data_IF_993493398525
#
_entry.id   IF_993493398525
#
_cell.length_a   1.000
_cell.length_b   1.000
_cell.length_c   1.000
_cell.angle_alpha   90.00
_cell.angle_beta   90.00
_cell.angle_gamma   90.00
#
_symmetry.space_group_name_H-M   'P 1'
#
loop_
_entity.id
_entity.type
_entity.pdbx_description
1 polymer ?
#
# COMPACT_ATOMS: atom_id res chain seq x y z
N UNK A 1 -2.57 -13.88 -12.31
CA UNK A 1 -2.09 -14.55 -11.72
C UNK A 1 -3.09 -14.90 -10.30
N UNK A 2 -3.89 -15.89 -10.43
CA UNK A 2 -5.21 -16.10 -9.34
C UNK A 2 -4.55 -15.79 -8.34
N UNK A 3 -5.06 -15.06 -7.04
CA UNK A 3 -4.74 -14.65 -5.86
C UNK A 3 -5.46 -16.32 -5.10
N UNK A 4 -4.62 -17.32 -5.45
CA UNK A 4 -5.70 -18.80 -4.81
C UNK A 4 -5.27 -18.59 -3.63
N UNK A 5 -6.18 -18.55 -2.52
CA UNK A 5 -6.12 -20.25 -1.84
C UNK A 5 -5.76 -21.55 -1.71
N UNK A 6 -4.42 -21.35 -1.01
CA UNK A 6 -3.99 -22.99 -1.33
C UNK A 6 -4.66 -23.47 -0.87
N UNK A 7 -4.89 -24.88 -0.87
CA UNK A 7 -5.83 -26.18 -0.52
C UNK A 7 -5.15 -26.19 0.96
N UNK A 8 -6.12 -25.72 1.68
CA UNK A 8 -6.08 -25.75 3.32
C UNK A 8 -5.44 -26.95 3.59
N UNK A 9 -4.26 -27.09 4.25
CA UNK A 9 -4.03 -28.27 5.13
C UNK A 9 -3.89 -27.84 6.77
N UNK A 10 -4.72 -28.45 7.80
CA UNK A 10 -5.09 -28.27 8.57
C UNK A 10 -3.67 -28.70 9.66
N UNK A 11 -2.77 -29.73 9.45
CA UNK A 11 -2.03 -30.13 9.72
C UNK A 11 -0.74 -29.02 9.76
N UNK A 12 -0.08 -28.36 8.78
CA UNK A 12 0.36 -27.89 7.90
C UNK A 12 0.80 -26.82 8.74
N UNK A 13 1.95 -25.80 8.99
CA UNK A 13 1.99 -24.70 9.50
C UNK A 13 1.58 -23.53 8.20
N UNK A 14 0.87 -22.80 8.60
CA UNK A 14 0.49 -21.81 7.95
C UNK A 14 1.56 -21.02 7.82
N UNK A 15 2.58 -20.51 7.18
CA UNK A 15 3.12 -19.46 7.03
C UNK A 15 3.17 -18.52 5.43
N UNK A 16 2.15 -18.93 4.50
CA UNK A 16 2.27 -17.84 3.73
C UNK A 16 1.29 -16.66 4.14
N UNK A 17 1.01 -15.38 3.84
CA UNK A 17 0.45 -14.47 3.64
C UNK A 17 0.63 -13.22 4.88
N UNK A 18 1.84 -13.51 5.88
CA UNK A 18 2.44 -12.71 6.51
C UNK A 18 1.35 -12.39 7.91
N UNK A 19 0.48 -13.41 7.78
CA UNK A 19 0.23 -13.35 9.06
C UNK A 19 0.95 -13.16 10.78
N UNK A 20 0.01 -12.06 11.36
CA UNK A 20 0.70 -12.53 12.77
C UNK A 20 0.31 -13.44 13.68
N UNK A 21 1.74 -13.89 14.19
CA UNK A 21 1.58 -15.30 15.31
C UNK A 21 0.81 -15.02 16.42
N UNK A 22 0.32 -13.49 16.96
CA UNK A 22 -0.16 -13.07 17.91
C UNK A 22 -0.85 -13.05 17.62
N UNK A 23 -2.13 -13.50 19.49
CA UNK A 23 -3.17 -12.45 19.16
C UNK A 23 -3.64 -10.96 19.25
N UNK A 24 -4.53 -11.00 18.95
CA UNK A 24 -5.08 -9.12 19.18
C UNK A 24 -4.14 -8.52 20.65
N UNK A 25 -4.11 -7.71 20.84
CA UNK A 25 -3.87 -7.17 22.78
C UNK A 25 -5.10 -7.23 23.14
N UNK A 26 -5.17 -7.78 24.30
CA UNK A 26 -6.08 -7.88 25.38
C UNK A 26 -7.37 -6.38 25.23
N UNK A 27 -7.02 -5.24 25.09
CA UNK A 27 -7.27 -3.84 25.24
C UNK A 27 -7.75 -3.94 24.05
N UNK A 28 -7.22 -4.10 23.03
CA UNK A 28 -8.05 -3.98 21.52
C UNK A 28 -9.02 -4.74 21.58
N UNK A 29 -9.02 -6.54 22.02
CA UNK A 29 -10.24 -7.30 21.89
C UNK A 29 -11.15 -6.91 22.85
N UNK A 30 -10.90 -6.25 23.72
CA UNK A 30 -12.04 -5.58 25.21
C UNK A 30 -13.05 -4.50 24.01
N UNK A 31 -12.07 -4.20 23.15
CA UNK A 31 -12.29 -2.39 22.54
C UNK A 31 -13.57 -3.34 21.34
N UNK A 32 -12.93 -3.98 20.80
CA UNK A 32 -13.99 -5.20 19.79
C UNK A 32 -14.68 -5.35 20.24
N UNK A 33 -15.07 -6.11 21.32
CA UNK A 33 -16.25 -6.62 21.59
C UNK A 33 -17.47 -5.83 22.66
N UNK A 34 -16.64 -4.50 23.06
CA UNK A 34 -17.58 -3.23 23.31
C UNK A 34 -18.28 -2.98 22.10
N UNK A 35 -17.18 -2.82 20.92
CA UNK A 35 -18.28 -2.16 19.95
C UNK A 35 -18.94 -3.10 19.21
N UNK A 36 -19.32 -4.05 19.18
CA UNK A 36 -19.48 -5.36 18.51
C UNK A 36 -21.47 -5.26 19.39
N UNK A 37 -21.32 -4.65 20.50
CA UNK A 37 -22.66 -4.12 21.13
C UNK A 37 -23.44 -3.63 20.54
N UNK A 38 -22.84 -2.21 19.73
CA UNK A 38 -23.53 -1.53 19.15
C UNK A 38 -24.08 -1.92 17.73
N UNK A 39 -23.30 -2.60 17.25
CA UNK A 39 -23.73 -2.84 15.69
C UNK A 39 -24.65 -3.26 14.66
N UNK A 40 -25.91 -2.85 15.56
CA UNK A 40 -27.27 -3.02 15.25
C UNK A 40 -27.91 -1.01 14.68
N UNK A 41 -26.81 -0.42 14.77
CA UNK A 41 -26.97 0.66 14.23
C UNK A 41 -26.19 1.25 13.17
N UNK A 42 -26.29 1.87 12.18
CA UNK A 42 -25.45 2.36 10.84
C UNK A 42 -24.58 3.59 11.92
N UNK A 43 -23.31 2.69 11.29
CA UNK A 43 -21.57 3.58 11.71
C UNK A 43 -21.56 5.03 11.27
N UNK A 44 -20.71 5.67 11.61
CA UNK A 44 -19.82 7.25 10.98
C UNK A 44 -19.44 6.70 9.54
N UNK A 45 -20.62 7.13 8.84
CA UNK A 45 -20.11 6.80 6.89
C UNK A 45 -19.13 7.78 6.66
N UNK A 46 -18.10 8.31 7.55
CA UNK A 46 -16.90 9.55 7.43
C UNK A 46 -16.20 8.92 8.43
N UNK A 47 -16.47 8.39 9.12
CA UNK A 47 -15.31 7.42 9.65
C UNK A 47 -14.32 8.73 10.94
N UNK A 48 -15.38 9.74 11.02
CA UNK A 48 -14.98 10.60 11.72
C UNK A 48 -13.84 10.53 12.73
N UNK A 49 -13.76 9.93 14.08
CA UNK A 49 -13.44 9.50 15.23
C UNK A 49 -11.86 8.49 15.20
N UNK A 50 -12.09 7.49 13.92
CA UNK A 50 -11.15 7.03 13.47
C UNK A 50 -9.88 7.88 12.53
N UNK A 51 -10.53 8.71 11.85
CA UNK A 51 -9.69 10.16 10.79
C UNK A 51 -9.58 10.79 11.62
N UNK A 52 -9.33 11.80 12.75
CA UNK A 52 -9.39 12.32 13.55
C UNK A 52 -7.72 11.61 14.66
N UNK A 53 -8.31 10.00 15.03
CA UNK A 53 -7.35 9.83 15.93
C UNK A 53 -5.67 8.98 14.89
N UNK A 54 -6.29 8.52 13.85
CA UNK A 54 -4.71 8.87 12.72
C UNK A 54 -4.55 9.83 12.56
N UNK A 55 -5.29 10.78 12.32
CA UNK A 55 -4.19 12.06 11.74
C UNK A 55 -3.56 13.03 13.03
N UNK A 56 -3.85 13.01 14.51
CA UNK A 56 -3.05 12.94 15.23
C UNK A 56 -1.99 11.70 15.46
N UNK A 57 -2.09 10.53 15.29
CA UNK A 57 -0.71 9.66 15.19
C UNK A 57 -0.21 9.97 14.41
N UNK A 58 -0.15 10.43 13.15
CA UNK A 58 0.66 10.48 11.95
C UNK A 58 0.97 12.50 11.63
N UNK A 59 0.17 13.05 12.59
CA UNK A 59 0.83 14.78 12.78
C UNK A 59 0.25 15.20 11.38
N UNK A 60 -1.20 14.71 10.65
CA UNK A 60 -1.60 15.62 9.35
C UNK A 60 -3.07 16.02 9.84
N UNK A 61 -3.28 16.53 8.58
CA UNK A 61 -4.53 16.87 8.58
C UNK A 61 -5.88 15.75 8.72
N UNK A 62 -6.66 15.96 9.63
CA UNK A 62 -8.28 14.93 9.43
C UNK A 62 -8.54 14.76 7.45
N UNK A 63 -8.55 15.89 6.95
CA UNK A 63 -9.36 15.88 5.91
C UNK A 63 -7.62 15.33 4.91
N UNK A 64 -6.76 15.23 5.12
CA UNK A 64 -5.42 14.09 4.41
C UNK A 64 -5.47 12.68 5.00
N UNK A 65 -6.43 12.54 5.55
CA UNK A 65 -6.81 10.88 6.03
C UNK A 65 -7.84 9.84 5.19
N UNK A 66 -7.93 9.11 4.37
CA UNK A 66 -8.80 7.97 4.06
C UNK A 66 -8.65 6.89 4.95
N UNK A 67 -9.46 6.12 4.88
CA UNK A 67 -9.64 4.51 5.62
C UNK A 67 -10.55 3.58 4.76
N UNK A 68 -9.97 2.88 4.68
CA UNK A 68 -10.71 1.35 4.25
C UNK A 68 -10.19 -0.02 4.34
N UNK A 69 -10.56 -0.68 4.40
CA UNK A 69 -10.83 -1.90 4.71
C UNK A 69 -9.20 -2.66 4.62
N UNK A 70 -8.04 -1.97 5.21
CA UNK A 70 -6.89 -2.29 4.97
C UNK A 70 -6.53 -1.28 3.84
N UNK A 71 -5.18 -1.49 4.06
CA UNK A 71 -4.03 -0.35 2.60
C UNK A 71 -4.62 -1.46 0.91
N UNK A 72 -4.77 -2.74 1.12
CA UNK A 72 -5.51 -3.26 -0.04
C UNK A 72 -6.82 -2.54 -0.90
N UNK A 73 -8.12 -1.68 0.00
CA UNK A 73 -9.00 -1.47 -0.27
C UNK A 73 -8.46 0.01 -0.56
N UNK A 74 -7.37 1.16 0.07
CA UNK A 74 -6.95 2.05 -0.56
C UNK A 74 -6.12 2.05 -1.37
N UNK A 75 -5.15 0.82 -1.93
CA UNK A 75 -5.00 0.76 -3.34
C UNK A 75 -5.80 0.90 -4.40
N UNK A 76 -6.74 -0.10 -4.11
CA UNK A 76 -7.62 -0.70 -5.16
C UNK A 76 -8.04 0.99 -5.54
N UNK A 77 -8.78 1.66 -4.35
CA UNK A 77 -9.76 3.11 -4.63
C UNK A 77 -8.96 4.30 -5.49
N UNK A 78 -6.88 3.85 -5.64
CA UNK A 78 -6.29 5.21 -5.72
C UNK A 78 -6.80 4.79 -7.33
N UNK A 79 -6.13 3.13 -7.76
CA UNK A 79 -6.33 2.37 -8.75
C UNK A 79 -7.63 3.38 -9.58
N UNK A 80 -8.82 3.34 -8.98
CA UNK A 80 -9.84 3.27 -9.54
C UNK A 80 -9.98 4.76 -10.02
N UNK A 81 -9.86 5.85 -8.97
CA UNK A 81 -9.74 7.14 -9.14
C UNK A 81 -8.83 7.93 -10.24
N UNK A 82 -6.98 7.38 -9.87
CA UNK A 82 -6.27 7.67 -10.95
C UNK A 82 -6.08 7.02 -12.36
N UNK A 83 -7.06 5.98 -12.65
CA UNK A 83 -6.48 5.18 -14.04
C UNK A 83 -8.11 4.87 -14.37
N UNK A 84 -7.99 4.98 -16.01
CA UNK A 84 -9.17 4.32 -16.79
C UNK A 84 -8.83 3.54 -18.01
N UNK A 85 -9.32 2.90 -18.63
CA UNK A 85 -9.31 1.57 -19.67
C UNK A 85 -8.38 2.02 -20.58
N UNK A 86 -7.13 1.54 -20.79
CA UNK A 86 -5.87 1.97 -21.68
C UNK A 86 -4.52 2.78 -21.29
N UNK A 87 -5.03 3.57 -20.04
CA UNK A 87 -4.19 3.88 -18.97
C UNK A 87 -2.94 3.01 -18.34
N UNK A 88 -2.12 3.30 -18.11
CA UNK A 88 -1.29 2.50 -16.99
C UNK A 88 -1.05 2.47 -15.55
N UNK A 89 -0.93 1.56 -14.91
CA UNK A 89 -0.15 1.40 -13.72
C UNK A 89 0.89 0.94 -13.71
N UNK A 90 1.71 1.44 -12.91
CA UNK A 90 3.37 1.06 -12.54
C UNK A 90 3.57 0.49 -11.72
N UNK A 91 4.37 -0.32 -11.30
CA UNK A 91 4.54 -1.11 -9.73
C UNK A 91 5.97 -1.94 -9.96
N UNK A 92 6.85 -2.09 -8.70
CA UNK A 92 7.99 -3.14 -8.74
C UNK A 92 7.18 -4.59 -8.82
N UNK A 93 8.25 -5.67 -9.34
CA UNK A 93 7.85 -6.97 -9.42
C UNK A 93 8.67 -7.69 -9.06
N UNK A 94 8.75 -8.56 -8.27
CA UNK A 94 7.51 -8.61 -7.28
C UNK A 94 7.80 -7.62 -6.39
N UNK A 95 6.12 -7.35 -5.88
CA UNK A 95 5.73 -6.60 -5.05
C UNK A 95 4.61 -7.09 -4.49
N UNK A 96 3.82 -6.56 -4.11
CA UNK A 96 2.62 -6.84 -3.37
C UNK A 96 1.70 -7.22 -4.55
N UNK A 97 1.29 -8.76 -4.34
CA UNK A 97 0.49 -8.98 -5.66
C UNK A 97 -0.67 -8.76 -6.15
N UNK A 98 -1.51 -8.30 -5.68
CA UNK A 98 -3.03 -7.20 -5.79
C UNK A 98 -2.95 -6.00 -6.79
N UNK A 99 -1.39 -5.40 -6.96
CA UNK A 99 -1.12 -4.41 -7.79
C UNK A 99 -1.79 -4.59 -9.27
N UNK A 100 -1.33 -5.52 -10.29
CA UNK A 100 -1.60 -5.81 -11.05
C UNK A 100 -3.16 -6.65 -11.21
N UNK A 101 -3.56 -7.13 -10.35
CA UNK A 101 -4.97 -7.03 -9.94
C UNK A 101 -6.16 -5.70 -10.00
N UNK A 102 -5.69 -4.81 -9.16
CA UNK A 102 -6.52 -3.81 -9.46
C UNK A 102 -6.30 -3.02 -10.74
N UNK A 103 -5.37 -2.50 -10.91
CA UNK A 103 -5.04 -2.15 -12.57
C UNK A 103 -6.19 -2.90 -13.74
N UNK A 104 -6.19 -4.22 -13.32
CA UNK A 104 -7.15 -4.98 -14.24
C UNK A 104 -8.65 -4.93 -14.08
N UNK A 105 -9.03 -4.60 -13.48
CA UNK A 105 -10.09 -4.42 -12.64
C UNK A 105 -10.58 -3.19 -13.68
N UNK A 106 -10.06 -2.07 -13.11
CA UNK A 106 -10.25 -0.93 -14.43
C UNK A 106 -10.25 -0.79 -15.88
N UNK A 107 -9.81 -1.90 -16.01
CA UNK A 107 -9.34 -1.69 -17.73
C UNK A 107 -7.80 -1.41 -17.88
N UNK A 108 -7.25 -0.67 -16.70
CA UNK A 108 -5.91 -0.12 -17.22
C UNK A 108 -4.67 -1.26 -17.40
N UNK A 109 -3.67 -1.05 -18.21
CA UNK A 109 -3.07 -1.58 -18.06
C UNK A 109 -1.36 -1.88 -17.05
N UNK A 110 -1.50 -2.93 -16.59
CA UNK A 110 -0.30 -3.50 -15.43
C UNK A 110 0.67 -3.25 -15.88
N UNK A 111 1.97 -2.40 -15.67
CA UNK A 111 3.26 -1.82 -15.68
C UNK A 111 3.76 -2.90 -14.70
N UNK A 112 4.38 -4.40 -14.83
CA UNK A 112 5.05 -4.30 -13.97
C UNK A 112 6.69 -4.35 -13.88
N UNK A 113 7.84 -3.66 -13.38
CA UNK A 113 9.20 -3.25 -13.38
C UNK A 113 10.11 -4.30 -12.42
N UNK A 114 11.01 -5.41 -13.18
CA UNK A 114 11.22 -6.47 -11.97
C UNK A 114 12.40 -5.20 -11.01
N UNK A 115 12.33 -6.09 -9.96
CA UNK A 115 13.49 -5.67 -9.18
C UNK A 115 15.39 -5.95 -9.39
N UNK A 116 16.22 -4.86 -8.70
CA UNK A 116 17.06 -5.16 -9.20
C UNK A 116 17.60 -6.23 -8.33
N UNK A 117 19.11 -6.64 -8.86
CA UNK A 117 19.79 -7.73 -8.71
C UNK A 117 20.04 -8.40 -7.24
N UNK A 118 20.03 -7.45 -6.17
CA UNK A 118 19.76 -7.59 -5.07
C UNK A 118 18.43 -7.38 -4.35
N UNK A 119 17.32 -7.35 -4.83
CA UNK A 119 15.92 -7.32 -4.37
C UNK A 119 15.48 -6.38 -4.12
N UNK A 120 16.14 -5.31 -4.48
CA UNK A 120 15.74 -3.98 -4.11
C UNK A 120 14.69 -3.49 -5.12
N UNK A 121 13.73 -2.71 -4.96
CA UNK A 121 12.93 -1.85 -6.21
C UNK A 121 14.53 -0.64 -6.62
N UNK A 122 13.43 -1.10 -7.87
CA UNK A 122 14.85 -0.26 -9.22
C UNK A 122 13.80 0.78 -9.44
N UNK A 123 13.98 1.76 -8.59
CA UNK A 123 13.45 3.37 -9.21
C UNK A 123 14.06 4.06 -10.12
N UNK A 124 15.11 3.90 -10.75
CA UNK A 124 15.53 4.14 -12.20
C UNK A 124 15.27 3.52 -12.93
N UNK A 125 14.61 2.33 -13.93
CA UNK A 125 14.34 1.84 -14.16
C UNK A 125 12.62 1.93 -14.00
N UNK A 126 12.20 1.72 -12.92
CA UNK A 126 10.35 2.26 -13.08
C UNK A 126 10.84 3.92 -13.97
N UNK A 127 11.37 4.69 -13.43
CA UNK A 127 11.18 6.18 -14.24
C UNK A 127 11.37 5.98 -15.93
N UNK A 128 12.48 5.16 -15.83
CA UNK A 128 12.64 4.47 -17.59
C UNK A 128 11.49 4.07 -18.26
N UNK A 129 10.33 3.92 -17.13
CA UNK A 129 9.01 2.83 -17.81
C UNK A 129 7.58 3.82 -17.86
N UNK A 130 8.12 5.10 -17.61
CA UNK A 130 6.84 6.14 -17.60
C UNK A 130 6.50 6.56 -18.36
N UNK A 131 5.04 6.55 -19.22
CA UNK A 131 4.82 7.38 -20.36
C UNK A 131 4.07 8.27 -20.14
N UNK A 132 3.42 8.48 -21.90
CA UNK A 132 2.24 9.73 -21.70
C UNK A 132 0.99 9.02 -21.01
N UNK A 133 0.52 7.27 -20.68
CA UNK A 133 -0.19 6.90 -20.21
C UNK A 133 -0.38 6.70 -19.16
N UNK A 134 0.71 6.60 -18.44
CA UNK A 134 0.76 6.62 -16.66
C UNK A 134 0.56 7.25 -16.00
N UNK A 135 -0.60 6.79 -14.87
CA UNK A 135 -1.12 7.80 -14.06
C UNK A 135 -1.11 7.20 -12.67
N UNK A 136 -0.89 6.32 -12.19
CA UNK A 136 -0.07 5.62 -10.96
C UNK A 136 0.40 5.17 -11.05
N UNK A 137 1.54 5.21 -9.89
CA UNK A 137 3.35 4.51 -9.72
C UNK A 137 2.66 4.00 -8.20
N UNK A 138 2.93 2.77 -7.80
CA UNK A 138 3.17 2.38 -6.98
C UNK A 138 4.50 1.89 -6.07
N UNK A 139 5.22 2.34 -5.30
CA UNK A 139 6.68 2.38 -4.77
C UNK A 139 6.22 1.45 -3.00
N UNK A 140 6.20 0.52 -2.94
CA UNK A 140 6.43 -0.47 -2.54
C UNK A 140 7.39 -0.26 -1.18
N UNK A 141 7.52 0.13 0.34
CA UNK A 141 8.84 0.45 1.08
C UNK A 141 8.46 0.49 2.92
N UNK A 142 8.73 -0.72 3.17
CA UNK A 142 9.49 -2.04 2.84
C UNK A 142 8.82 -2.53 1.74
N UNK A 143 9.71 -3.23 0.70
CA UNK A 143 8.86 -4.11 -0.13
C UNK A 143 8.29 -5.08 0.37
N UNK A 144 6.76 -5.93 -0.33
CA UNK A 144 6.60 -7.31 0.03
C UNK A 144 6.65 -7.93 -1.00
N UNK A 145 7.22 -8.73 -1.56
CA UNK A 145 7.98 -9.79 -0.48
C UNK A 145 9.51 -9.75 0.07
N UNK A 146 10.26 -9.09 -0.50
CA UNK A 146 12.18 -8.53 -0.36
C UNK A 146 12.24 -8.14 0.82
N UNK A 147 11.34 -7.52 1.40
CA UNK A 147 11.39 -7.11 2.69
C UNK A 147 12.67 -5.73 2.54
N UNK A 148 13.07 -5.35 1.32
CA UNK A 148 14.55 -4.33 1.00
C UNK A 148 13.33 -2.92 0.93
N UNK A 149 14.31 -1.79 1.35
CA UNK A 149 14.28 -0.24 1.32
C UNK A 149 14.81 0.21 0.19
N UNK A 150 13.62 1.24 -0.04
CA UNK A 150 14.68 2.45 -0.93
C UNK A 150 14.92 3.54 0.19
N UNK A 151 16.34 3.91 0.25
CA UNK A 151 16.70 5.52 0.59
C UNK A 151 15.70 6.56 0.19
N UNK A 152 16.08 7.81 1.23
CA UNK A 152 15.28 9.27 0.97
C UNK A 152 15.89 9.72 0.00
N UNK A 153 17.06 9.53 -0.56
CA UNK A 153 17.66 10.41 -1.68
C UNK A 153 17.41 9.74 -3.15
N UNK A 154 17.18 8.31 -3.29
CA UNK A 154 17.13 7.23 -3.87
C UNK A 154 15.40 7.82 -4.37
N UNK A 155 14.89 8.19 -3.43
CA UNK A 155 13.18 8.21 -3.61
C UNK A 155 13.22 9.53 -4.08
N UNK A 156 13.59 11.16 -3.55
CA UNK A 156 13.65 11.90 -4.28
C UNK A 156 14.06 12.22 -5.09
N UNK A 157 14.96 11.51 -6.10
CA UNK A 157 15.67 11.57 -7.55
C UNK A 157 14.70 11.06 -8.13
N UNK A 158 13.73 9.95 -7.37
CA UNK A 158 12.72 9.46 -8.23
C UNK A 158 11.65 10.53 -8.85
N UNK A 159 11.31 11.11 -7.65
CA UNK A 159 10.56 11.94 -7.96
C UNK A 159 10.49 13.18 -8.78
N UNK A 160 11.86 13.68 -8.55
CA UNK A 160 12.42 14.51 -9.94
C UNK A 160 12.32 14.11 -11.29
N UNK A 161 11.94 12.79 -11.31
CA UNK A 161 12.10 11.93 -12.93
C UNK A 161 10.22 12.11 -13.13
N UNK A 162 9.30 11.48 -11.84
CA UNK A 162 8.20 11.71 -12.00
C UNK A 162 7.27 12.96 -12.59
N UNK A 163 6.89 12.77 -14.21
CA UNK A 163 5.71 13.90 -14.44
C UNK A 163 4.97 14.49 -12.83
N UNK A 164 4.38 15.72 -13.14
CA UNK A 164 3.46 16.32 -12.30
C UNK A 164 2.10 15.88 -12.46
N UNK A 165 1.83 15.24 -13.08
CA UNK A 165 0.22 14.11 -13.66
C UNK A 165 0.27 13.24 -13.35
N UNK A 166 1.41 12.48 -12.53
CA UNK A 166 1.47 11.29 -12.83
C UNK A 166 1.49 11.33 -10.84
N UNK A 167 -0.06 10.45 -10.61
CA UNK A 167 0.18 10.27 -8.71
C UNK A 167 0.97 8.99 -8.35
N UNK A 168 1.95 9.49 -7.51
CA UNK A 168 2.75 7.96 -6.67
C UNK A 168 2.06 7.81 -5.59
N UNK A 169 2.43 6.54 -5.23
CA UNK A 169 1.83 6.12 -4.03
C UNK A 169 2.72 5.58 -3.13
N UNK A 170 3.50 5.94 -2.36
CA UNK A 170 4.23 5.00 -1.25
C UNK A 170 3.20 3.92 -0.17
N UNK A 171 3.83 3.24 -0.25
CA UNK A 171 3.02 1.77 0.26
C UNK A 171 3.90 1.45 1.28
N UNK A 172 3.38 1.60 2.48
CA UNK A 172 4.32 1.58 4.14
C UNK A 172 3.38 0.31 4.82
N UNK A 173 2.62 -0.39 4.15
CA UNK A 173 1.94 -1.68 5.14
C UNK A 173 3.37 -2.09 6.32
N UNK A 174 4.14 -2.24 5.99
CA UNK A 174 5.16 -2.71 7.02
C UNK A 174 6.39 -1.97 7.34
N UNK A 175 6.06 -0.67 7.29
CA UNK A 175 6.81 0.18 8.15
C UNK A 175 7.38 0.45 9.53
N UNK A 176 6.45 -0.44 10.12
CA UNK A 176 6.56 -0.46 11.58
C UNK A 176 7.97 -1.65 11.65
N UNK A 177 7.91 -2.77 10.48
CA UNK A 177 8.93 -3.32 10.85
C UNK A 177 10.16 -3.14 10.33
N UNK A 178 10.38 -1.81 9.61
CA UNK A 178 11.66 -1.21 9.08
C UNK A 178 12.33 -0.71 10.45
N UNK A 179 13.74 -1.01 10.02
CA UNK A 179 14.96 -0.93 10.63
C UNK A 179 16.06 0.46 10.14
N UNK A 180 15.61 0.61 8.90
CA UNK A 180 16.56 1.46 8.28
C UNK A 180 16.07 2.76 8.35
N UNK A 181 17.11 3.97 8.35
CA UNK A 181 17.06 5.53 9.43
C UNK A 181 17.07 6.17 8.42
N UNK A 182 17.66 5.47 6.92
CA UNK A 182 17.21 6.63 5.61
C UNK A 182 16.28 6.12 4.84
N UNK A 183 15.07 6.65 5.16
CA UNK A 183 14.11 5.63 4.22
C UNK A 183 12.87 7.01 4.77
N UNK A 184 12.48 7.13 2.97
CA UNK A 184 11.22 8.01 2.88
C UNK A 184 9.92 7.82 3.73
N UNK A 185 9.38 8.72 4.73
CA UNK A 185 8.31 8.74 5.20
C UNK A 185 7.19 9.51 4.78
N UNK A 186 6.03 8.16 4.57
CA UNK A 186 4.76 9.03 3.75
C UNK A 186 4.12 10.30 4.61
N UNK A 187 4.14 10.42 5.57
CA UNK A 187 3.77 11.66 6.63
C UNK A 187 4.55 13.08 6.09
N UNK A 188 6.12 12.47 6.01
CA UNK A 188 6.92 13.80 5.00
C UNK A 188 6.86 14.18 4.20
N UNK A 189 6.08 13.68 3.19
CA UNK A 189 5.83 13.99 1.94
C UNK A 189 4.52 14.79 1.57
N UNK A 190 3.19 14.80 2.32
CA UNK A 190 2.27 15.28 2.01
C UNK A 190 2.30 17.00 2.92
N UNK A 191 1.99 17.88 2.16
CA UNK A 191 2.62 19.34 2.25
C UNK A 191 1.36 20.09 1.77
#
# INVERSE_FOLDING_TARGET
PAYAAGARNDDALNLPSNEAAHPPLPEAAAAMAEAVTKANRYPDIAATALREDLAAHLGVDPEQVAVGTGSSALCQQLVEIAATPGEEVLFPWRSFEAYPIFAQVVGAHPIPVPLGADQRVDLPAMAQKITDKTRLIFVCNPNNPSGTTVTKDEFAAFMDAVPADVLVALDEAYIEYNRATNIPLGTELVG
#
